data_IF_399616251110
#
_entry.id   IF_399616251110
#
_cell.length_a   1.000
_cell.length_b   1.000
_cell.length_c   1.000
_cell.angle_alpha   90.00
_cell.angle_beta   90.00
_cell.angle_gamma   90.00
#
_symmetry.space_group_name_H-M   'P 1'
#
loop_
_entity.id
_entity.type
_entity.pdbx_description
1 polymer ?
#
# COMPACT_ATOMS: atom_id res chain seq x y z
N UNK A 1 -2.25 0.61 -0.27
CA UNK A 1 -1.85 -0.18 0.88
C UNK A 1 -1.21 0.91 2.34
N UNK A 2 -0.56 2.18 1.88
CA UNK A 2 -0.41 3.21 2.94
C UNK A 2 -1.33 3.88 3.37
N UNK A 3 -2.42 4.12 2.19
CA UNK A 3 -3.71 5.01 2.36
C UNK A 3 -4.78 3.89 3.84
N UNK A 4 -4.88 2.44 2.70
CA UNK A 4 -6.10 1.69 3.54
C UNK A 4 -5.58 1.54 4.79
N UNK A 5 -3.88 1.48 5.77
CA UNK A 5 -4.09 1.45 6.69
C UNK A 5 -4.14 2.58 7.36
N UNK A 6 -3.09 3.85 6.78
CA UNK A 6 -2.70 4.64 7.64
C UNK A 6 -3.92 6.04 7.79
N UNK A 7 -4.96 5.82 6.76
CA UNK A 7 -5.91 6.87 6.81
C UNK A 7 -6.79 6.56 8.12
N UNK A 8 -6.93 6.05 8.69
CA UNK A 8 -6.96 5.27 10.15
C UNK A 8 -6.47 6.03 10.88
N UNK A 9 -5.77 7.10 11.23
CA UNK A 9 -4.96 8.08 12.15
C UNK A 9 -4.55 7.59 13.42
N UNK A 10 -5.78 6.72 14.27
CA UNK A 10 -5.03 5.70 15.85
C UNK A 10 -4.03 4.62 15.08
N UNK A 11 -4.39 3.96 14.07
CA UNK A 11 -4.35 2.82 13.71
C UNK A 11 -2.28 3.12 13.15
N UNK A 12 -1.97 4.42 12.38
CA UNK A 12 -0.67 4.56 12.60
C UNK A 12 -0.28 6.13 12.36
N UNK A 13 -0.48 6.64 14.03
CA UNK A 13 0.03 7.85 14.13
C UNK A 13 0.98 8.41 13.52
N UNK A 14 1.30 9.47 12.71
CA UNK A 14 2.79 9.60 12.16
C UNK A 14 3.42 10.83 13.19
N UNK A 15 3.21 11.20 14.33
CA UNK A 15 3.85 11.44 15.51
C UNK A 15 2.87 11.42 17.09
N UNK A 16 3.64 11.49 17.74
CA UNK A 16 2.55 12.01 19.38
C UNK A 16 3.35 13.19 19.50
N UNK A 17 2.32 13.49 20.72
CA UNK A 17 2.52 15.32 21.35
C UNK A 17 2.54 15.08 22.93
N UNK A 18 2.28 14.01 23.12
CA UNK A 18 2.96 13.43 24.39
C UNK A 18 3.80 12.24 24.75
N UNK A 19 5.25 12.44 25.63
CA UNK A 19 5.73 11.44 25.95
C UNK A 19 5.41 9.94 26.39
N UNK A 20 6.04 8.76 26.06
CA UNK A 20 5.41 7.54 26.87
C UNK A 20 4.82 7.75 28.09
N UNK A 21 4.04 7.14 28.36
CA UNK A 21 3.60 6.39 29.55
C UNK A 21 4.46 5.83 30.31
N UNK A 22 4.89 6.52 31.74
CA UNK A 22 6.03 5.90 32.51
C UNK A 22 5.59 5.10 33.40
N UNK A 23 4.30 4.73 33.85
CA UNK A 23 3.84 4.23 34.67
C UNK A 23 2.50 3.68 34.63
N UNK A 24 1.95 2.31 34.13
CA UNK A 24 1.15 1.37 34.46
C UNK A 24 -0.60 2.09 34.96
N UNK A 25 -1.38 2.10 34.13
CA UNK A 25 -3.40 2.28 34.75
C UNK A 25 -3.23 4.02 34.97
N UNK A 26 -2.21 4.90 33.99
CA UNK A 26 -2.31 6.22 33.85
C UNK A 26 -2.88 6.92 32.78
N UNK A 27 -3.13 5.85 31.54
CA UNK A 27 -3.81 6.23 30.67
C UNK A 27 -5.49 5.85 30.59
N UNK A 28 -6.55 7.62 30.37
CA UNK A 28 -7.06 7.62 29.90
C UNK A 28 -7.47 7.68 28.02
N UNK A 29 -8.74 7.97 27.86
CA UNK A 29 -9.15 8.14 26.75
C UNK A 29 -8.84 9.53 26.15
N UNK A 30 -8.96 10.16 27.29
CA UNK A 30 -8.61 11.99 27.07
C UNK A 30 -7.21 12.36 27.15
N UNK A 31 -6.23 11.19 27.87
CA UNK A 31 -4.62 10.93 27.33
C UNK A 31 -4.18 10.54 26.00
N UNK A 32 -5.05 9.62 25.49
CA UNK A 32 -5.01 8.93 24.50
C UNK A 32 -5.04 10.21 22.84
N UNK A 33 -6.46 10.94 23.33
CA UNK A 33 -6.49 12.03 22.77
C UNK A 33 -5.94 13.24 22.63
N UNK A 34 -5.12 13.05 23.61
CA UNK A 34 -4.40 14.82 23.57
C UNK A 34 -2.55 14.47 23.26
N UNK A 35 -2.42 12.67 23.22
CA UNK A 35 -0.85 12.09 22.57
C UNK A 35 -1.12 12.42 20.97
N UNK A 36 -2.33 11.94 20.45
CA UNK A 36 -2.14 12.02 19.08
C UNK A 36 -2.06 13.31 18.05
N UNK A 37 -1.43 13.18 16.85
CA UNK A 37 -1.59 13.83 15.93
C UNK A 37 -3.12 15.19 16.18
N UNK A 38 -2.43 16.51 15.81
CA UNK A 38 -3.75 17.30 15.28
C UNK A 38 -4.36 17.50 14.15
N UNK A 39 -5.32 17.92 13.60
CA UNK A 39 -5.93 17.58 12.73
C UNK A 39 -5.15 17.71 11.36
N UNK A 40 -4.53 18.81 11.36
CA UNK A 40 -3.56 19.45 10.39
C UNK A 40 -2.70 18.26 9.72
N UNK A 41 -1.89 18.16 10.84
CA UNK A 41 -0.57 17.15 10.53
C UNK A 41 -1.18 15.94 10.20
N UNK A 42 -2.69 15.01 10.32
CA UNK A 42 -3.41 14.08 9.89
C UNK A 42 -3.52 14.12 8.63
N UNK A 43 -4.57 15.14 8.37
CA UNK A 43 -4.92 15.62 6.70
C UNK A 43 -3.97 15.99 6.17
N UNK A 44 -2.71 16.45 6.00
CA UNK A 44 -1.89 16.39 5.16
C UNK A 44 -0.83 15.42 4.99
N UNK A 45 -0.87 14.18 5.76
CA UNK A 45 -0.37 12.99 5.54
C UNK A 45 -0.87 12.36 4.49
N UNK A 46 -2.59 12.22 5.04
CA UNK A 46 -3.40 11.28 4.39
C UNK A 46 -3.01 11.94 2.49
N UNK A 47 -3.46 13.00 2.61
CA UNK A 47 -3.49 13.76 1.07
C UNK A 47 -1.86 13.41 0.07
N UNK A 48 -0.82 12.63 0.64
CA UNK A 48 0.22 11.98 0.01
C UNK A 48 0.31 10.92 -0.56
N UNK A 49 -0.75 9.80 -0.09
CA UNK A 49 -0.72 8.29 0.25
C UNK A 49 -1.76 8.05 -1.03
N UNK A 50 -2.01 8.59 -2.28
CA UNK A 50 -2.54 7.98 -3.21
C UNK A 50 -1.69 7.56 -4.65
N UNK A 51 -1.40 7.17 -5.10
CA UNK A 51 -0.74 6.82 -6.39
C UNK A 51 -0.30 6.01 -6.98
N UNK A 52 -0.55 5.26 -8.11
CA UNK A 52 0.02 4.23 -8.44
C UNK A 52 -0.08 4.28 -10.41
N UNK A 53 1.24 3.41 -11.12
CA UNK A 53 1.10 3.22 -11.97
C UNK A 53 1.89 1.61 -12.66
N UNK A 54 1.00 0.91 -12.95
CA UNK A 54 0.98 -0.57 -12.74
C UNK A 54 2.33 -1.13 -14.04
N UNK A 55 2.72 -3.06 -13.05
CA UNK A 55 3.91 -3.40 -13.60
C UNK A 55 3.35 -4.24 -14.82
N UNK A 56 4.67 -4.77 -15.65
CA UNK A 56 4.50 -5.73 -16.71
C UNK A 56 3.94 -4.69 -17.82
N UNK A 57 3.61 -3.21 -18.00
CA UNK A 57 3.37 -2.60 -19.08
C UNK A 57 4.43 -1.73 -19.26
N UNK A 58 4.74 -2.51 -20.63
CA UNK A 58 6.11 -1.69 -21.09
C UNK A 58 5.63 -1.29 -22.45
N UNK A 59 5.22 0.40 -22.51
CA UNK A 59 5.09 0.73 -23.34
C UNK A 59 5.93 1.51 -24.54
N UNK A 60 7.17 1.29 -23.49
CA UNK A 60 8.25 2.46 -24.30
C UNK A 60 8.77 0.66 -24.82
N UNK A 61 9.16 0.63 -26.31
CA UNK A 61 9.82 -0.81 -26.73
C UNK A 61 11.62 -0.35 -26.71
N UNK A 62 12.12 -0.94 -25.90
CA UNK A 62 13.70 -0.76 -26.19
C UNK A 62 14.21 -1.93 -26.29
N UNK A 63 13.31 -3.04 -26.25
CA UNK A 63 13.79 -4.23 -26.54
C UNK A 63 13.07 -4.82 -28.27
N UNK A 64 13.94 -5.29 -29.49
CA UNK A 64 13.16 -5.47 -30.73
C UNK A 64 13.23 -6.72 -31.07
N UNK A 65 14.11 -7.39 -30.54
CA UNK A 65 14.45 -8.97 -30.58
C UNK A 65 13.69 -9.85 -30.03
N UNK A 66 13.57 -10.80 -31.00
CA UNK A 66 12.33 -11.82 -30.90
C UNK A 66 12.17 -12.64 -29.71
N UNK A 67 13.67 -13.18 -29.42
CA UNK A 67 13.48 -13.52 -27.69
C UNK A 67 13.39 -13.04 -26.77
N UNK A 68 14.03 -11.55 -26.37
CA UNK A 68 13.44 -10.49 -25.05
C UNK A 68 12.26 -10.89 -25.29
N UNK A 69 11.47 -10.44 -26.68
CA UNK A 69 10.30 -10.35 -26.61
C UNK A 69 9.17 -11.04 -25.95
N UNK A 70 9.44 -12.49 -26.46
CA UNK A 70 8.96 -13.91 -26.10
C UNK A 70 8.78 -13.59 -24.48
N UNK A 71 9.99 -13.63 -24.19
CA UNK A 71 10.13 -13.49 -22.60
C UNK A 71 8.80 -12.58 -22.25
N UNK A 72 8.65 -11.32 -22.39
CA UNK A 72 8.44 -10.17 -22.10
C UNK A 72 6.37 -10.86 -21.73
N UNK A 73 6.31 -11.18 -22.82
CA UNK A 73 5.01 -11.80 -23.60
C UNK A 73 4.76 -13.27 -22.45
N UNK A 74 5.72 -14.22 -22.20
CA UNK A 74 5.38 -15.23 -21.51
C UNK A 74 5.34 -14.67 -19.78
N UNK A 75 5.83 -13.26 -19.14
CA UNK A 75 6.22 -12.81 -17.96
C UNK A 75 4.69 -12.26 -18.01
N UNK A 76 4.40 -11.87 -18.37
CA UNK A 76 3.11 -11.30 -18.59
C UNK A 76 1.48 -12.17 -18.93
N UNK A 77 1.54 -13.39 -19.28
CA UNK A 77 1.17 -14.49 -18.82
C UNK A 77 0.90 -15.14 -17.55
N UNK A 78 2.19 -15.25 -17.00
CA UNK A 78 2.93 -15.70 -15.61
C UNK A 78 1.92 -14.47 -14.57
N UNK A 79 2.09 -13.61 -14.62
CA UNK A 79 1.26 -12.36 -14.12
C UNK A 79 0.03 -12.39 -13.80
N UNK A 80 -0.84 -12.49 -15.00
CA UNK A 80 -2.06 -12.67 -15.11
C UNK A 80 -2.37 -14.43 -14.49
N UNK A 81 -1.80 -15.28 -14.61
CA UNK A 81 -2.16 -16.51 -13.86
C UNK A 81 -1.86 -15.90 -12.30
N UNK A 82 -1.20 -15.25 -11.81
CA UNK A 82 -0.61 -14.99 -10.55
C UNK A 82 -1.99 -14.05 -10.10
N UNK A 83 -2.31 -13.29 -10.42
CA UNK A 83 -3.51 -12.28 -10.12
C UNK A 83 -4.66 -13.13 -10.45
N UNK A 84 -5.04 -13.76 -10.97
CA UNK A 84 -6.39 -14.88 -10.83
C UNK A 84 -6.49 -15.95 -9.61
N UNK A 85 -4.92 -16.05 -9.38
CA UNK A 85 -4.94 -17.24 -8.28
C UNK A 85 -5.12 -16.09 -6.66
N UNK A 86 -4.51 -14.99 -6.42
CA UNK A 86 -4.82 -14.22 -5.65
C UNK A 86 -6.35 -13.18 -5.37
N UNK A 87 -6.86 -13.45 -6.59
CA UNK A 87 -8.48 -12.77 -6.82
C UNK A 87 -8.79 -14.04 -6.11
N UNK A 88 -9.11 -15.35 -6.81
CA UNK A 88 -9.46 -16.14 -6.23
C UNK A 88 -9.16 -16.60 -4.39
N UNK A 89 -8.20 -16.69 -4.35
CA UNK A 89 -7.63 -16.74 -3.10
C UNK A 89 -8.06 -15.94 -1.79
N UNK A 90 -8.61 -14.15 -2.36
CA UNK A 90 -9.18 -13.34 -1.88
C UNK A 90 -10.74 -13.11 -2.03
N UNK A 91 -11.50 -13.73 -2.57
CA UNK A 91 -12.58 -14.00 -2.46
C UNK A 91 -13.47 -14.94 -1.07
N UNK A 92 -12.64 -15.43 -0.48
CA UNK A 92 -13.10 -16.26 0.48
C UNK A 92 -12.78 -15.28 2.09
N UNK A 93 -11.72 -14.42 1.66
CA UNK A 93 -11.19 -13.79 2.93
C UNK A 93 -12.10 -12.46 3.52
N UNK A 94 -12.09 -12.21 4.76
CA UNK A 94 -12.93 -10.94 5.22
C UNK A 94 -11.92 -10.01 5.00
N UNK A 95 -10.67 -9.44 5.15
CA UNK A 95 -10.03 -9.28 5.05
C UNK A 95 -8.72 -9.50 3.56
N UNK A 96 -9.00 -8.93 2.79
CA UNK A 96 -8.50 -9.51 0.94
C UNK A 96 -7.34 -8.80 1.11
N UNK A 97 -6.13 -9.57 0.94
CA UNK A 97 -4.37 -9.17 0.82
C UNK A 97 -4.64 -8.88 -0.64
N UNK A 98 -4.30 -7.42 -1.33
CA UNK A 98 -4.44 -7.17 -2.36
C UNK A 98 -3.11 -6.28 -3.02
N UNK A 99 -2.31 -6.01 -2.24
CA UNK A 99 -1.09 -5.14 -2.55
C UNK A 99 -0.24 -5.73 -3.60
N UNK A 100 0.19 -7.14 -3.41
CA UNK A 100 1.18 -7.83 -4.56
C UNK A 100 0.32 -8.13 -5.90
N UNK A 101 -0.82 -8.53 -5.87
CA UNK A 101 -1.83 -8.77 -7.46
C UNK A 101 -1.05 -7.56 -8.53
N UNK A 102 -0.30 -8.49 -9.32
CA UNK A 102 -0.14 -7.73 -10.68
C UNK A 102 -0.79 -6.71 -11.29
N UNK A 103 -1.92 -6.54 -11.35
CA UNK A 103 -3.05 -5.68 -11.77
C UNK A 103 -3.04 -4.42 -11.17
N UNK A 104 -2.39 -4.35 -9.81
CA UNK A 104 -1.83 -2.89 -8.99
C UNK A 104 -0.65 -2.99 -8.71
N UNK A 105 -0.01 -3.85 -8.81
CA UNK A 105 1.16 -3.46 -8.51
C UNK A 105 2.59 -2.54 -9.54
N UNK A 106 3.33 -1.60 -8.99
CA UNK A 106 4.30 -1.02 -10.15
C UNK A 106 5.37 -1.26 -10.94
N UNK A 107 5.24 -0.66 -12.06
CA UNK A 107 6.55 -0.83 -12.93
C UNK A 107 8.20 -0.47 -12.61
N UNK A 108 8.00 0.79 -11.64
CA UNK A 108 9.12 1.30 -11.22
C UNK A 108 9.01 2.15 -9.80
N UNK A 109 9.48 2.74 -9.15
CA UNK A 109 9.14 3.39 -7.94
C UNK A 109 8.86 4.72 -8.54
N UNK A 110 8.08 5.42 -8.59
CA UNK A 110 7.52 6.58 -9.75
C UNK A 110 7.09 7.00 -8.87
N UNK A 111 7.27 7.53 -7.77
CA UNK A 111 6.42 8.35 -6.36
C UNK A 111 7.44 8.64 -5.23
#
# INVERSE_FOLDING_TARGET
MQYDFGAWMPNSPVTLQLPPPTKKGKASEKSMIDTFPNIQTTVHVISYLSHQIFLGQYPEEHFTEEVPCQKIKDFQVELKRLSAEIKARNSVLDLPYTYLDPDVTENSVSI
#
